data_IF_076157628336
#
_entry.id   IF_076157628336
#
_cell.length_a   1.000
_cell.length_b   1.000
_cell.length_c   1.000
_cell.angle_alpha   90.00
_cell.angle_beta   90.00
_cell.angle_gamma   90.00
#
_symmetry.space_group_name_H-M   'P 1'
#
loop_
_entity.id
_entity.type
_entity.pdbx_description
1 polymer ?
#
# COMPACT_ATOMS: atom_id res chain seq x y z
N UNK A 1 -1.70 -11.83 1.12
CA UNK A 1 -0.40 -12.05 1.38
C UNK A 1 0.08 -10.61 2.35
N UNK A 2 0.40 -11.13 3.49
CA UNK A 2 1.69 -9.82 3.78
C UNK A 2 3.02 -10.12 3.15
N UNK A 3 3.56 -8.82 2.76
CA UNK A 3 4.90 -8.89 2.16
C UNK A 3 5.63 -7.59 3.20
N UNK A 4 7.06 -7.82 2.92
CA UNK A 4 7.67 -6.08 3.31
C UNK A 4 7.02 -5.45 2.22
N UNK A 5 6.81 -4.03 3.30
CA UNK A 5 6.56 -2.77 1.96
C UNK A 5 7.63 -2.56 1.02
N UNK A 6 9.08 -2.70 0.55
CA UNK A 6 10.03 -3.09 -0.11
C UNK A 6 9.68 -3.83 -1.21
N UNK A 7 9.04 -4.53 -0.96
CA UNK A 7 9.04 -5.57 -2.09
C UNK A 7 7.09 -5.32 -2.55
N UNK A 8 6.71 -3.94 -1.91
CA UNK A 8 5.42 -4.00 -2.28
C UNK A 8 4.99 -3.36 -3.69
N UNK A 9 5.98 -2.64 -4.16
CA UNK A 9 6.25 -2.24 -5.76
C UNK A 9 6.24 -3.25 -6.55
N UNK A 10 4.88 -2.99 -7.30
CA UNK A 10 4.76 -4.25 -8.72
C UNK A 10 3.66 -5.23 -8.26
N UNK A 11 2.86 -4.88 -7.10
CA UNK A 11 1.97 -5.99 -6.19
C UNK A 11 0.77 -4.93 -6.40
N UNK A 12 -0.18 -5.81 -6.57
CA UNK A 12 -1.36 -5.18 -6.16
C UNK A 12 -2.04 -5.57 -5.08
N UNK A 13 -2.74 -4.22 -4.17
CA UNK A 13 -3.06 -3.75 -3.17
C UNK A 13 -3.95 -4.46 -2.68
N UNK A 14 -4.33 -5.30 -1.37
CA UNK A 14 -5.24 -5.49 -1.11
C UNK A 14 -5.82 -5.45 -0.02
N UNK A 15 -5.64 -4.11 0.58
CA UNK A 15 -5.92 -2.98 1.67
C UNK A 15 -6.41 -1.37 1.20
N UNK A 16 -7.47 -1.07 2.27
CA UNK A 16 -7.22 0.56 2.02
C UNK A 16 -5.60 1.41 2.42
N UNK A 17 -4.90 2.13 2.15
CA UNK A 17 -4.10 3.08 2.39
C UNK A 17 -4.56 4.35 2.46
N UNK A 18 -4.84 5.06 3.72
CA UNK A 18 -5.42 6.53 3.63
C UNK A 18 -4.20 7.08 4.49
N UNK A 19 -4.05 8.42 4.39
CA UNK A 19 -3.69 9.44 4.43
C UNK A 19 -4.06 9.66 6.13
N UNK A 20 -3.68 10.46 7.17
CA UNK A 20 -4.14 11.01 8.20
C UNK A 20 -3.83 12.41 8.21
N UNK A 21 -4.77 13.00 8.32
CA UNK A 21 -6.59 12.58 8.48
C UNK A 21 -6.60 11.82 8.00
N UNK A 22 -7.85 10.83 7.58
CA UNK A 22 -8.33 9.97 6.92
C UNK A 22 -9.48 10.36 6.51
N UNK A 23 -9.73 10.19 5.18
CA UNK A 23 -10.27 10.88 4.44
C UNK A 23 -10.04 10.59 2.84
N UNK A 24 -9.02 10.51 2.85
CA UNK A 24 -8.26 10.59 1.12
C UNK A 24 -7.34 9.47 1.23
N UNK A 25 -8.12 7.85 0.27
CA UNK A 25 -7.14 6.77 -0.23
C UNK A 25 -6.18 6.87 -0.75
N UNK A 26 -5.14 6.77 -0.43
CA UNK A 26 -3.40 6.36 -1.37
C UNK A 26 -3.91 5.71 -2.15
N UNK A 27 -4.27 4.43 -1.37
CA UNK A 27 -4.35 3.34 -2.47
C UNK A 27 -5.78 2.32 -1.99
N UNK A 28 -6.66 1.79 -2.95
CA UNK A 28 -7.42 1.15 -2.77
C UNK A 28 -7.34 -0.79 -2.84
N UNK A 29 -8.25 -1.43 -2.73
CA UNK A 29 -7.75 -2.68 -2.92
C UNK A 29 -7.95 -2.94 -4.46
N UNK A 30 -7.09 -3.33 -5.27
CA UNK A 30 -6.88 -3.85 -6.54
C UNK A 30 -6.43 -2.87 -6.80
N UNK A 31 -5.57 -1.86 -6.69
CA UNK A 31 -4.65 -1.30 -7.10
C UNK A 31 -3.33 -1.51 -7.18
N UNK A 32 -2.50 -1.15 -8.10
CA UNK A 32 -1.48 -1.31 -8.28
C UNK A 32 -0.43 -0.57 -7.49
N UNK A 33 0.83 -1.18 -6.80
CA UNK A 33 1.59 -0.42 -5.80
C UNK A 33 2.48 0.20 -6.73
N UNK A 34 2.96 1.50 -6.86
CA UNK A 34 4.16 2.08 -7.74
C UNK A 34 5.36 2.74 -6.54
N UNK A 35 6.17 3.04 -7.24
CA UNK A 35 6.80 3.94 -6.53
C UNK A 35 6.07 5.44 -5.84
N UNK A 36 5.58 5.48 -6.71
CA UNK A 36 4.86 7.33 -5.56
C UNK A 36 4.00 6.76 -4.74
N UNK A 37 3.43 5.82 -4.37
CA UNK A 37 2.97 5.23 -3.07
C UNK A 37 4.05 4.73 -2.06
N UNK A 38 5.49 4.79 -2.29
CA UNK A 38 6.21 4.67 -1.06
C UNK A 38 6.32 5.39 0.03
N UNK A 39 6.19 6.84 -0.27
CA UNK A 39 6.17 7.90 0.81
C UNK A 39 5.18 7.63 1.53
N UNK A 40 3.85 6.93 1.07
CA UNK A 40 2.87 6.97 1.87
C UNK A 40 2.66 5.57 2.85
N UNK A 41 3.70 4.64 2.57
CA UNK A 41 4.03 3.69 3.40
C UNK A 41 4.94 3.35 4.23
N UNK A 42 5.47 5.22 4.28
CA UNK A 42 6.75 4.64 5.87
C UNK A 42 6.43 4.11 6.47
N UNK A 43 5.25 4.39 7.24
CA UNK A 43 4.38 4.30 8.20
C UNK A 43 4.48 2.49 8.87
N UNK A 44 4.52 1.87 7.75
CA UNK A 44 3.97 0.31 7.45
C UNK A 44 5.62 -0.40 7.21
N UNK A 45 5.47 -1.79 7.99
CA UNK A 45 6.67 -2.16 7.53
C UNK A 45 6.59 -3.38 6.78
N UNK A 46 4.72 -3.97 6.93
CA UNK A 46 4.17 -4.58 5.73
C UNK A 46 2.89 -4.41 5.28
N UNK A 47 2.67 -4.79 4.20
CA UNK A 47 1.48 -4.36 3.54
C UNK A 47 0.79 -5.53 3.08
N UNK A 48 -0.49 -6.17 3.41
CA UNK A 48 -1.02 -6.89 2.44
C UNK A 48 -1.45 -6.42 0.68
N UNK A 49 -1.43 -7.90 0.06
CA UNK A 49 -0.93 -7.92 -1.32
C UNK A 49 -2.42 -8.97 -1.86
N UNK A 50 -2.33 -8.52 -2.82
CA UNK A 50 -3.08 -10.00 -3.26
C UNK A 50 -1.92 -10.48 -3.90
N UNK A 51 -2.33 -12.09 -3.93
CA UNK A 51 -1.24 -13.31 -3.88
C UNK A 51 -1.11 -13.39 -5.38
#
# INVERSE_FOLDING_TARGET
ETIPKDLAVGRIAAEVIAECPPGIAVLLPGELITEAHLPYLADYDFIEVIK
#
